data_IF_494589343211
#
_entry.id   IF_494589343211
#
_cell.length_a   1.000
_cell.length_b   1.000
_cell.length_c   1.000
_cell.angle_alpha   90.00
_cell.angle_beta   90.00
_cell.angle_gamma   90.00
#
_symmetry.space_group_name_H-M   'P 1'
#
loop_
_entity.id
_entity.type
_entity.pdbx_description
1 polymer ?
#
# COMPACT_ATOMS: atom_id res chain seq x y z
N UNK A 1 -33.92 -1.10 -5.26
CA UNK A 1 -33.82 -2.41 -4.66
C UNK A 1 -32.10 -2.83 -4.22
N UNK A 2 -32.41 -3.39 -2.86
CA UNK A 2 -30.65 -3.62 -2.35
C UNK A 2 -30.47 -4.51 -2.70
N UNK A 3 -29.25 -4.97 -3.84
CA UNK A 3 -28.54 -5.78 -4.24
C UNK A 3 -28.29 -6.15 -2.78
N UNK A 4 -28.42 -7.61 -1.83
CA UNK A 4 -27.68 -7.95 -0.52
C UNK A 4 -26.60 -9.03 -1.11
N UNK A 5 -25.29 -8.01 -0.32
CA UNK A 5 -24.12 -9.07 -0.06
C UNK A 5 -24.32 -9.93 0.49
N UNK A 6 -25.34 -10.19 1.36
CA UNK A 6 -25.99 -11.74 2.25
C UNK A 6 -26.42 -12.79 1.50
N UNK A 7 -26.46 -13.14 0.33
CA UNK A 7 -27.01 -13.74 -0.43
C UNK A 7 -25.49 -14.85 -0.85
N UNK A 8 -24.56 -13.32 -1.04
CA UNK A 8 -23.05 -14.09 -1.86
C UNK A 8 -22.27 -14.84 -0.78
N UNK A 9 -22.47 -14.51 0.14
CA UNK A 9 -21.57 -15.25 1.75
C UNK A 9 -22.70 -16.12 2.21
N UNK A 10 -22.73 -17.68 2.44
CA UNK A 10 -23.51 -18.58 2.49
C UNK A 10 -23.51 -18.56 4.36
N UNK A 11 -22.16 -18.84 4.55
CA UNK A 11 -21.69 -18.74 5.71
C UNK A 11 -20.27 -17.79 6.07
N UNK A 12 -20.74 -17.61 7.52
CA UNK A 12 -19.25 -16.75 7.86
C UNK A 12 -18.10 -17.87 8.10
N UNK A 13 -16.67 -17.19 7.86
CA UNK A 13 -15.47 -18.28 7.59
C UNK A 13 -15.14 -18.71 9.38
N UNK A 14 -15.23 -19.83 9.72
CA UNK A 14 -14.62 -20.62 11.16
C UNK A 14 -13.61 -19.50 11.81
N UNK A 15 -12.55 -18.90 10.40
CA UNK A 15 -11.29 -18.01 11.49
C UNK A 15 -10.08 -19.09 11.46
N UNK A 16 -10.03 -20.72 11.58
CA UNK A 16 -9.45 -21.67 11.79
C UNK A 16 -8.33 -21.47 10.46
N UNK A 17 -8.24 -20.79 9.77
CA UNK A 17 -7.37 -20.88 8.62
C UNK A 17 -8.09 -20.48 7.08
N UNK A 18 -9.40 -20.60 7.13
CA UNK A 18 -10.48 -20.45 5.95
C UNK A 18 -10.40 -18.81 5.40
N UNK A 19 -10.62 -19.09 4.46
CA UNK A 19 -10.68 -17.92 3.39
C UNK A 19 -11.19 -17.99 1.94
N UNK A 20 -11.70 -17.32 1.55
CA UNK A 20 -12.46 -16.84 0.33
C UNK A 20 -11.45 -16.85 -1.33
N UNK A 21 -11.29 -17.66 -2.40
CA UNK A 21 -10.97 -17.11 -3.40
C UNK A 21 -11.71 -16.95 -4.47
N UNK A 22 -11.52 -16.29 -5.85
CA UNK A 22 -12.15 -15.99 -6.25
C UNK A 22 -11.72 -16.47 -8.00
N UNK A 23 -12.32 -17.08 -8.72
CA UNK A 23 -12.28 -17.36 -9.91
C UNK A 23 -12.93 -16.84 -10.98
N UNK A 24 -12.21 -16.12 -12.19
CA UNK A 24 -13.18 -15.61 -13.08
C UNK A 24 -13.54 -16.33 -14.47
N UNK A 25 -14.76 -16.43 -15.28
CA UNK A 25 -15.25 -17.10 -15.60
C UNK A 25 -14.86 -16.47 -17.18
N UNK A 26 -14.33 -17.47 -18.23
CA UNK A 26 -13.61 -16.41 -19.85
C UNK A 26 -14.92 -15.86 -20.43
N UNK A 27 -14.52 -15.12 -20.77
CA UNK A 27 -15.64 -14.78 -22.30
C UNK A 27 -16.36 -16.30 -23.39
N UNK A 28 -17.67 -16.26 -22.92
CA UNK A 28 -17.72 -17.52 -23.79
C UNK A 28 -19.72 -17.20 -24.35
N UNK A 29 -19.20 -16.81 -25.76
CA UNK A 29 -20.60 -16.95 -26.33
C UNK A 29 -20.83 -15.23 -26.63
N UNK A 30 -22.19 -15.04 -26.17
CA UNK A 30 -22.70 -13.42 -26.34
C UNK A 30 -23.31 -12.41 -25.18
N UNK A 31 -23.12 -13.51 -23.66
CA UNK A 31 -23.17 -13.02 -22.39
C UNK A 31 -21.91 -12.19 -22.71
N UNK A 32 -21.83 -11.10 -22.91
CA UNK A 32 -21.35 -10.14 -22.37
C UNK A 32 -21.00 -9.48 -20.76
N UNK A 33 -22.01 -10.11 -19.88
CA UNK A 33 -21.37 -9.92 -18.27
C UNK A 33 -20.24 -10.71 -17.77
N UNK A 34 -19.68 -10.14 -16.51
CA UNK A 34 -18.59 -10.53 -15.90
C UNK A 34 -19.32 -11.37 -15.12
N UNK A 35 -19.00 -13.10 -14.97
CA UNK A 35 -19.15 -13.73 -14.03
C UNK A 35 -18.04 -14.73 -13.32
N UNK A 36 -18.24 -14.71 -12.05
CA UNK A 36 -16.84 -15.18 -11.06
C UNK A 36 -17.56 -16.25 -10.25
N UNK A 37 -16.92 -16.98 -9.65
CA UNK A 37 -17.26 -18.27 -8.77
C UNK A 37 -16.23 -17.81 -7.64
N UNK A 38 -16.99 -18.07 -6.37
CA UNK A 38 -16.52 -17.71 -4.97
C UNK A 38 -16.02 -18.68 -4.57
N UNK A 39 -14.84 -19.47 -3.74
CA UNK A 39 -14.76 -21.03 -3.08
C UNK A 39 -14.13 -20.22 -2.20
N UNK A 40 -14.65 -21.21 -1.06
CA UNK A 40 -13.95 -21.49 0.10
C UNK A 40 -13.13 -22.77 0.23
N UNK A 41 -11.64 -21.95 0.87
CA UNK A 41 -10.59 -22.31 1.21
C UNK A 41 -9.93 -22.51 2.38
N UNK A 42 -8.99 -23.39 2.71
CA UNK A 42 -8.21 -23.51 3.37
C UNK A 42 -6.27 -23.19 3.56
N UNK A 43 -6.05 -22.20 4.16
CA UNK A 43 -4.84 -22.37 4.27
C UNK A 43 -3.61 -23.41 4.44
N UNK A 44 -4.02 -24.22 5.10
CA UNK A 44 -3.41 -25.18 5.76
C UNK A 44 -3.47 -26.37 4.24
N UNK A 45 -4.26 -26.03 3.12
CA UNK A 45 -4.13 -27.33 2.18
C UNK A 45 -3.57 -26.59 1.40
N UNK A 46 -2.56 -25.34 1.13
CA UNK A 46 -1.46 -25.09 0.73
C UNK A 46 -2.25 -24.54 -0.64
N UNK A 47 -3.40 -24.36 -0.96
CA UNK A 47 -3.84 -23.30 -2.07
C UNK A 47 -2.88 -22.68 -3.15
N UNK A 48 -2.90 -22.80 -4.48
CA UNK A 48 -2.27 -22.36 -5.29
C UNK A 48 -3.32 -21.19 -5.49
N UNK A 49 -3.09 -19.75 -5.63
CA UNK A 49 -3.50 -18.25 -6.26
C UNK A 49 -2.61 -17.29 -5.75
N UNK A 50 -3.48 -16.25 -6.81
CA UNK A 50 -2.76 -14.99 -6.98
C UNK A 50 -3.49 -14.04 -5.92
N UNK A 51 -3.04 -13.69 -5.06
CA UNK A 51 -3.42 -11.83 -4.44
C UNK A 51 -3.36 -10.80 -5.54
N UNK A 52 -4.33 -10.03 -5.70
CA UNK A 52 -4.56 -8.21 -6.39
C UNK A 52 -4.58 -7.68 -4.95
N UNK A 53 -3.95 -6.69 -5.48
CA UNK A 53 -3.12 -5.45 -4.64
C UNK A 53 -3.63 -3.80 -5.65
N UNK A 54 -4.85 -3.07 -5.05
CA UNK A 54 -5.23 -2.16 -6.16
C UNK A 54 -5.70 -1.59 -4.89
N UNK A 55 -5.79 -0.27 -5.78
CA UNK A 55 -7.04 1.17 -4.97
C UNK A 55 -8.34 0.88 -5.25
N UNK A 56 -9.36 1.24 -4.10
CA UNK A 56 -10.74 0.74 -4.63
C UNK A 56 -11.25 1.87 -4.50
N UNK A 57 -10.67 3.02 -4.69
CA UNK A 57 -11.19 4.32 -5.24
C UNK A 57 -10.54 4.50 -6.82
N UNK A 58 -10.01 5.51 -7.07
CA UNK A 58 -9.87 6.14 -8.71
C UNK A 58 -8.13 6.10 -8.77
N UNK A 59 -8.07 5.33 -9.54
CA UNK A 59 -6.07 4.93 -10.07
C UNK A 59 -5.66 6.41 -9.97
N UNK A 60 -5.85 6.76 -10.51
CA UNK A 60 -5.36 8.74 -10.50
C UNK A 60 -6.59 9.62 -10.24
N UNK A 61 -5.73 11.19 -10.14
CA UNK A 61 -6.62 12.01 -10.41
C UNK A 61 -7.83 12.43 -11.12
N UNK A 62 -7.00 12.64 -12.66
CA UNK A 62 -7.81 12.47 -13.37
C UNK A 62 -9.02 11.73 -13.67
N UNK A 63 -8.75 9.95 -13.38
CA UNK A 63 -9.69 9.19 -13.28
C UNK A 63 -11.12 9.78 -11.90
N UNK A 64 -10.61 10.49 -11.06
CA UNK A 64 -11.50 11.25 -10.04
C UNK A 64 -12.29 12.40 -10.98
N UNK A 65 -11.85 13.03 -11.49
CA UNK A 65 -11.82 14.23 -12.53
C UNK A 65 -13.64 13.75 -13.24
N UNK A 66 -13.07 12.35 -14.20
CA UNK A 66 -14.20 11.72 -14.91
C UNK A 66 -15.16 11.00 -14.03
N UNK A 67 -14.90 11.69 -12.58
CA UNK A 67 -16.25 10.40 -11.82
C UNK A 67 -16.10 9.34 -11.37
N UNK A 68 -14.73 8.60 -11.86
CA UNK A 68 -14.27 7.52 -10.85
C UNK A 68 -14.16 7.64 -9.34
N UNK A 69 -15.57 6.75 -8.65
CA UNK A 69 -15.07 7.22 -7.32
C UNK A 69 -15.12 6.01 -6.56
N UNK A 70 -14.76 5.74 -4.91
CA UNK A 70 -14.66 4.49 -4.70
C UNK A 70 -16.05 4.08 -4.39
N UNK A 71 -17.17 4.15 -4.75
CA UNK A 71 -18.30 3.62 -4.40
C UNK A 71 -18.59 2.71 -5.37
N UNK A 72 -19.16 1.24 -5.01
CA UNK A 72 -19.26 0.14 -6.16
C UNK A 72 -20.31 0.62 -6.69
N UNK A 73 -19.87 0.66 -8.21
CA UNK A 73 -21.42 1.39 -8.91
C UNK A 73 -21.65 0.00 -10.41
N UNK A 74 -20.29 -1.01 -10.68
CA UNK A 74 -20.35 -2.06 -11.87
C UNK A 74 -20.94 -3.42 -11.31
N UNK A 75 -21.90 -4.04 -12.19
CA UNK A 75 -22.56 -5.23 -11.74
C UNK A 75 -21.73 -6.01 -12.29
N UNK A 76 -21.52 -6.87 -11.74
CA UNK A 76 -20.85 -8.69 -11.70
C UNK A 76 -21.47 -9.35 -11.77
N UNK A 77 -21.82 -10.96 -11.84
CA UNK A 77 -22.66 -11.99 -11.37
C UNK A 77 -21.35 -12.78 -10.28
N UNK A 78 -21.49 -13.36 -9.35
CA UNK A 78 -20.91 -13.86 -8.44
C UNK A 78 -21.48 -15.08 -7.55
N UNK A 79 -21.28 -16.50 -8.07
CA UNK A 79 -22.57 -17.47 -7.84
C UNK A 79 -23.80 -17.47 -7.58
N UNK A 80 -23.81 -16.39 -8.60
CA UNK A 80 -25.30 -16.86 -9.39
C UNK A 80 -26.14 -15.39 -8.71
N UNK A 81 -25.48 -14.50 -7.80
CA UNK A 81 -25.87 -13.20 -7.19
C UNK A 81 -25.32 -12.08 -7.80
N UNK A 82 -25.77 -11.15 -7.82
CA UNK A 82 -25.83 -9.57 -8.70
C UNK A 82 -24.92 -8.97 -7.55
N UNK A 83 -23.66 -8.88 -7.52
CA UNK A 83 -22.67 -7.83 -6.76
C UNK A 83 -22.42 -6.11 -7.89
N UNK A 84 -22.18 -5.64 -6.63
CA UNK A 84 -21.27 -4.18 -6.88
C UNK A 84 -20.16 -4.39 -6.56
N UNK A 85 -19.26 -3.66 -7.56
CA UNK A 85 -17.58 -3.24 -7.29
C UNK A 85 -17.31 -2.12 -8.20
N UNK A 86 -16.13 -1.59 -7.55
CA UNK A 86 -15.71 -0.45 -7.86
C UNK A 86 -15.28 -0.52 -9.46
N UNK A 87 -15.56 0.59 -10.02
CA UNK A 87 -14.83 0.82 -11.48
C UNK A 87 -13.65 0.19 -11.39
N UNK A 88 -12.31 0.50 -10.58
CA UNK A 88 -10.52 0.04 -10.95
C UNK A 88 -11.00 -1.28 -10.57
N UNK A 89 -11.69 -2.05 -10.02
CA UNK A 89 -11.96 -3.42 -9.81
C UNK A 89 -12.20 -3.98 -11.11
N UNK A 90 -14.13 -3.96 -11.10
CA UNK A 90 -14.58 -4.23 -12.61
C UNK A 90 -13.35 -4.17 -14.14
N UNK A 91 -12.70 -2.86 -14.44
CA UNK A 91 -11.59 -3.11 -15.45
C UNK A 91 -10.53 -3.86 -15.09
N UNK A 92 -10.19 -4.47 -13.97
CA UNK A 92 -8.74 -6.01 -13.55
C UNK A 92 -10.14 -6.62 -14.05
N UNK A 93 -10.80 -7.32 -13.33
CA UNK A 93 -11.87 -8.62 -13.94
C UNK A 93 -11.87 -8.32 -15.34
N UNK A 94 -12.07 -7.63 -16.01
CA UNK A 94 -12.87 -7.26 -17.33
C UNK A 94 -11.62 -7.86 -18.11
N UNK A 95 -9.98 -7.37 -17.49
CA UNK A 95 -8.85 -7.93 -17.97
C UNK A 95 -8.71 -9.53 -17.71
N UNK A 96 -8.47 -9.67 -16.44
CA UNK A 96 -8.70 -11.36 -16.31
C UNK A 96 -9.62 -12.11 -17.03
N UNK A 97 -10.98 -11.46 -17.44
CA UNK A 97 -11.49 -12.66 -18.32
C UNK A 97 -11.12 -12.68 -19.87
N UNK A 98 -10.43 -11.93 -20.37
CA UNK A 98 -10.10 -11.45 -21.80
C UNK A 98 -8.64 -12.58 -21.84
N UNK A 99 -8.21 -12.79 -20.68
CA UNK A 99 -6.41 -13.09 -21.00
C UNK A 99 -6.64 -14.16 -20.27
N UNK A 100 -6.44 -15.43 -21.41
CA UNK A 100 -6.82 -16.64 -20.95
C UNK A 100 -6.08 -17.78 -19.85
N UNK A 101 -4.80 -17.10 -20.27
CA UNK A 101 -3.82 -17.40 -18.61
C UNK A 101 -4.46 -16.92 -17.07
N UNK A 102 -4.83 -16.19 -17.04
CA UNK A 102 -5.45 -15.14 -15.81
C UNK A 102 -6.76 -15.78 -15.80
N UNK A 103 -7.47 -15.72 -16.59
CA UNK A 103 -9.21 -16.78 -16.05
C UNK A 103 -8.93 -18.18 -15.90
N UNK A 104 -7.68 -18.65 -15.42
CA UNK A 104 -7.50 -20.12 -15.39
C UNK A 104 -7.08 -20.00 -13.85
N UNK A 105 -6.44 -18.91 -13.02
CA UNK A 105 -6.16 -18.52 -11.77
C UNK A 105 -7.33 -18.14 -11.14
N UNK A 106 -6.87 -18.68 -9.32
CA UNK A 106 -7.59 -17.94 -8.63
C UNK A 106 -6.98 -16.47 -8.08
N UNK A 107 -7.84 -15.97 -7.81
CA UNK A 107 -7.67 -14.75 -7.12
C UNK A 107 -8.03 -14.38 -5.73
N UNK A 108 -7.21 -13.75 -5.10
CA UNK A 108 -7.34 -13.17 -3.66
C UNK A 108 -7.82 -11.77 -3.90
N UNK A 109 -9.02 -11.67 -3.41
CA UNK A 109 -9.54 -10.19 -3.56
C UNK A 109 -10.35 -9.43 -2.49
N UNK A 110 -9.44 -8.67 -2.02
CA UNK A 110 -10.12 -8.36 -0.06
C UNK A 110 -11.42 -7.74 -0.32
N UNK A 111 -12.04 -6.85 -1.03
CA UNK A 111 -13.40 -6.72 -1.31
C UNK A 111 -14.39 -7.56 -1.53
N UNK A 112 -14.16 -8.51 -2.74
CA UNK A 112 -15.23 -9.52 -2.80
C UNK A 112 -14.68 -10.61 -1.59
N UNK A 113 -13.43 -11.40 -1.41
CA UNK A 113 -13.44 -12.26 -0.22
C UNK A 113 -13.49 -12.52 1.01
N UNK A 114 -13.51 -11.40 1.29
CA UNK A 114 -13.92 -11.25 2.62
C UNK A 114 -15.48 -10.04 2.53
N UNK A 115 -16.25 -10.93 3.54
CA UNK A 115 -17.80 -10.18 4.35
C UNK A 115 -17.32 -8.93 4.80
N UNK A 116 -17.35 -7.75 4.01
CA UNK A 116 -17.44 -6.20 4.84
C UNK A 116 -18.21 -6.05 5.47
N UNK A 117 -19.41 -6.30 5.29
CA UNK A 117 -20.66 -6.77 6.13
C UNK A 117 -20.13 -6.99 7.55
N UNK A 118 -19.96 -8.21 7.53
CA UNK A 118 -19.87 -8.89 8.97
C UNK A 118 -18.56 -8.13 9.57
N UNK A 119 -18.37 -7.36 10.49
CA UNK A 119 -17.32 -6.96 11.38
C UNK A 119 -16.62 -8.39 12.04
N UNK A 120 -16.97 -8.92 12.54
CA UNK A 120 -16.36 -10.25 13.01
C UNK A 120 -15.64 -10.99 11.54
N UNK A 121 -16.19 -11.28 10.68
CA UNK A 121 -15.28 -11.64 9.69
C UNK A 121 -14.12 -11.05 9.43
N UNK A 122 -14.72 -9.72 9.30
CA UNK A 122 -13.60 -9.01 8.45
C UNK A 122 -12.36 -8.27 9.25
N UNK A 123 -12.60 -8.18 10.54
CA UNK A 123 -11.62 -8.29 11.69
C UNK A 123 -10.56 -9.84 11.85
N UNK A 124 -11.21 -10.69 11.63
CA UNK A 124 -10.62 -11.59 11.82
C UNK A 124 -9.92 -12.12 10.40
N UNK A 125 -10.31 -11.48 8.94
CA UNK A 125 -9.77 -12.07 7.84
C UNK A 125 -8.55 -10.96 7.55
N UNK A 126 -8.69 -9.54 8.44
CA UNK A 126 -8.01 -8.44 8.29
C UNK A 126 -6.72 -9.26 8.74
N UNK A 127 -6.71 -9.45 9.97
CA UNK A 127 -5.84 -10.06 10.97
C UNK A 127 -4.93 -11.37 10.16
N UNK A 128 -5.70 -12.21 9.33
CA UNK A 128 -5.36 -12.78 8.87
C UNK A 128 -4.34 -12.84 7.18
N UNK A 129 -4.34 -11.27 6.69
CA UNK A 129 -4.37 -10.80 5.43
C UNK A 129 -2.30 -10.88 5.44
N UNK A 130 -2.07 -11.41 6.37
CA UNK A 130 -0.33 -11.23 6.52
C UNK A 130 -0.24 -12.50 5.78
N UNK A 131 -0.82 -13.76 6.74
CA UNK A 131 -0.33 -15.18 6.36
C UNK A 131 -1.42 -15.06 4.71
N UNK A 132 -2.00 -14.67 4.34
CA UNK A 132 -2.74 -14.51 2.84
C UNK A 132 -1.76 -14.10 1.91
N UNK A 133 -1.29 -12.85 1.88
CA UNK A 133 -0.30 -12.54 1.12
C UNK A 133 1.16 -13.17 1.36
N UNK A 134 1.62 -13.91 1.99
CA UNK A 134 2.44 -14.42 2.34
C UNK A 134 2.32 -15.73 1.98
N UNK A 135 1.14 -16.56 1.77
CA UNK A 135 1.31 -18.03 1.05
C UNK A 135 1.04 -17.74 0.01
N UNK A 136 0.32 -16.45 -0.84
CA UNK A 136 0.31 -16.81 -2.52
C UNK A 136 1.40 -16.88 -2.86
N UNK A 137 1.02 -17.27 -4.64
CA UNK A 137 2.20 -17.91 -5.16
C UNK A 137 3.20 -16.17 -5.71
N UNK A 138 2.05 -14.63 -6.35
CA UNK A 138 2.42 -13.89 -6.71
C UNK A 138 1.44 -12.71 -5.79
N UNK A 139 1.41 -11.67 -5.99
CA UNK A 139 0.98 -9.91 -6.28
C UNK A 139 1.16 -9.49 -7.24
N UNK A 140 -0.28 -9.40 -7.66
CA UNK A 140 -0.42 -8.55 -8.99
C UNK A 140 -1.23 -7.26 -8.30
N UNK A 141 -0.25 -6.19 -8.34
CA UNK A 141 -0.02 -4.88 -8.56
C UNK A 141 -0.91 -3.97 -9.16
N UNK A 142 -1.67 -4.00 -9.18
CA UNK A 142 -2.71 -3.04 -10.21
C UNK A 142 -2.97 -1.78 -10.05
N UNK A 143 -2.74 -0.81 -11.14
CA UNK A 143 -2.48 0.16 -11.16
C UNK A 143 -3.41 1.00 -11.71
N UNK A 144 -4.51 0.14 -12.04
CA UNK A 144 -5.25 0.96 -13.23
C UNK A 144 -5.33 0.48 -14.69
N UNK A 145 -6.46 1.47 -15.22
CA UNK A 145 -6.19 1.10 -16.95
C UNK A 145 -5.25 2.08 -17.21
N UNK A 146 -4.33 1.95 -18.67
CA UNK A 146 -3.44 2.87 -19.03
C UNK A 146 -4.31 4.13 -19.97
N UNK A 147 -3.42 5.37 -19.41
CA UNK A 147 -3.26 6.11 -19.86
C UNK A 147 -2.21 7.04 -20.52
N UNK A 148 -2.22 8.19 -21.26
CA UNK A 148 -1.45 8.89 -21.76
C UNK A 148 0.26 9.03 -21.76
N UNK A 149 0.12 8.13 -20.33
CA UNK A 149 1.70 8.90 -19.26
C UNK A 149 1.88 7.20 -19.18
N UNK A 150 1.58 6.02 -19.42
CA UNK A 150 1.81 4.50 -19.16
C UNK A 150 2.68 4.16 -19.91
N UNK A 151 2.89 4.04 -21.32
CA UNK A 151 3.81 3.76 -22.24
C UNK A 151 5.56 4.08 -22.19
N UNK A 152 5.44 5.01 -22.03
CA UNK A 152 6.70 6.21 -22.17
C UNK A 152 6.85 5.69 -20.16
N UNK A 153 6.61 5.73 -19.60
CA UNK A 153 7.07 5.54 -18.44
C UNK A 153 7.58 4.27 -18.00
N UNK A 154 6.81 2.77 -18.43
CA UNK A 154 7.03 1.70 -18.55
C UNK A 154 8.44 1.41 -19.47
N UNK A 155 8.04 1.89 -20.48
CA UNK A 155 9.63 1.89 -21.38
C UNK A 155 10.63 2.42 -20.64
N UNK A 156 10.69 3.85 -20.13
CA UNK A 156 11.77 4.36 -19.51
C UNK A 156 12.09 3.36 -17.91
N UNK A 157 11.06 2.95 -16.99
CA UNK A 157 11.30 2.12 -16.26
C UNK A 157 12.19 0.72 -16.93
N UNK A 158 12.07 0.40 -17.89
CA UNK A 158 12.62 -1.02 -18.48
C UNK A 158 13.80 -0.65 -18.36
N UNK A 159 14.12 0.65 -19.57
CA UNK A 159 15.32 0.96 -20.01
C UNK A 159 16.22 1.31 -18.70
N UNK A 160 15.91 2.13 -17.93
CA UNK A 160 16.95 2.35 -16.29
C UNK A 160 16.75 1.21 -15.88
N UNK A 161 15.82 -0.05 -15.87
CA UNK A 161 16.11 -1.23 -14.64
C UNK A 161 17.53 -1.81 -15.70
N UNK A 162 17.42 -2.18 -17.35
CA UNK A 162 18.29 -2.94 -17.75
C UNK A 162 19.85 -2.40 -17.64
N UNK A 163 19.83 -1.31 -17.39
CA UNK A 163 21.27 -0.36 -17.24
C UNK A 163 22.18 -0.86 -16.19
N UNK A 164 23.37 -1.63 -16.77
CA UNK A 164 24.02 -2.09 -15.57
C UNK A 164 24.92 -1.23 -14.24
N UNK A 165 25.21 -0.88 -13.42
CA UNK A 165 25.69 -0.03 -12.14
C UNK A 165 26.66 0.87 -12.44
N UNK A 166 27.57 0.28 -13.73
CA UNK A 166 28.56 0.83 -14.69
C UNK A 166 27.75 1.66 -15.60
N UNK A 167 27.37 1.38 -16.55
CA UNK A 167 26.36 1.92 -17.25
C UNK A 167 26.07 2.98 -16.60
N UNK A 168 25.36 3.33 -15.66
CA UNK A 168 24.71 4.42 -14.63
C UNK A 168 25.37 5.53 -14.34
N UNK A 169 26.59 5.12 -14.00
CA UNK A 169 27.65 5.99 -13.58
C UNK A 169 28.74 6.56 -15.02
N UNK A 170 28.65 6.12 -15.99
CA UNK A 170 28.71 6.42 -16.85
C UNK A 170 28.31 7.46 -17.56
N UNK A 171 27.16 7.45 -17.65
CA UNK A 171 25.72 8.63 -18.00
C UNK A 171 26.32 10.05 -17.40
N UNK A 172 26.66 9.82 -16.23
CA UNK A 172 26.63 11.25 -15.44
C UNK A 172 27.53 11.66 -15.47
N UNK A 173 28.85 11.07 -15.90
CA UNK A 173 30.27 10.81 -16.01
C UNK A 173 30.58 11.82 -17.62
N UNK A 174 29.94 11.37 -18.90
CA UNK A 174 30.51 12.06 -20.04
C UNK A 174 29.29 12.25 -21.07
N UNK A 175 28.82 12.96 -21.54
CA UNK A 175 28.07 12.92 -22.92
C UNK A 175 26.31 12.49 -22.65
N UNK A 176 25.72 13.89 -22.14
CA UNK A 176 24.37 14.10 -23.52
C UNK A 176 24.72 14.96 -24.48
N UNK A 177 24.79 14.14 -25.29
CA UNK A 177 24.99 14.64 -26.54
C UNK A 177 25.66 13.54 -27.87
N UNK A 178 26.44 12.51 -27.34
CA UNK A 178 27.36 11.69 -27.99
C UNK A 178 26.14 10.67 -29.06
N UNK A 179 25.77 10.77 -30.24
CA UNK A 179 24.81 9.67 -30.70
C UNK A 179 24.65 8.12 -30.84
N UNK A 180 26.02 7.14 -30.23
CA UNK A 180 25.68 6.24 -30.16
C UNK A 180 24.95 5.51 -28.91
N UNK A 181 25.36 7.31 -28.35
CA UNK A 181 24.05 6.81 -26.60
C UNK A 181 22.68 7.27 -26.78
N UNK A 182 22.32 8.57 -27.63
CA UNK A 182 21.17 8.54 -27.77
C UNK A 182 20.36 7.35 -28.42
N UNK A 183 20.75 6.77 -29.42
CA UNK A 183 20.35 5.68 -29.75
C UNK A 183 20.10 4.09 -28.87
N UNK A 184 20.96 3.96 -27.79
CA UNK A 184 20.84 3.18 -26.85
C UNK A 184 20.27 3.24 -25.90
N UNK A 185 19.79 4.55 -25.26
CA UNK A 185 19.02 4.97 -24.00
C UNK A 185 18.04 6.43 -24.55
N UNK A 186 17.61 6.32 -25.64
CA UNK A 186 16.74 7.30 -25.98
C UNK A 186 15.34 7.46 -25.22
N UNK A 187 14.78 7.03 -24.35
CA UNK A 187 13.83 7.17 -23.80
C UNK A 187 14.70 7.93 -22.52
N UNK A 188 15.79 7.75 -21.91
CA UNK A 188 16.41 9.25 -21.36
C UNK A 188 16.85 10.43 -21.46
N UNK A 189 16.51 10.78 -22.94
CA UNK A 189 16.84 11.70 -23.26
C UNK A 189 15.49 12.35 -23.47
N UNK A 190 14.00 12.03 -23.72
CA UNK A 190 12.73 12.66 -23.66
C UNK A 190 12.51 13.13 -22.11
N UNK A 191 11.71 14.63 -22.27
CA UNK A 191 11.45 14.90 -21.12
C UNK A 191 9.80 14.51 -20.44
N UNK A 192 9.37 13.91 -21.60
CA UNK A 192 8.15 14.04 -21.99
C UNK A 192 7.81 12.22 -21.17
N UNK A 193 8.91 11.23 -21.68
CA UNK A 193 8.89 10.11 -20.62
C UNK A 193 9.51 10.16 -19.36
N UNK A 194 10.33 11.08 -18.82
CA UNK A 194 10.63 11.38 -17.19
C UNK A 194 9.21 11.91 -16.60
N UNK A 195 8.40 12.90 -17.31
CA UNK A 195 7.03 13.25 -17.10
C UNK A 195 6.10 12.07 -16.72
N UNK A 196 5.94 11.39 -17.90
CA UNK A 196 5.11 10.00 -17.83
C UNK A 196 5.76 8.98 -16.36
N UNK A 197 6.72 8.93 -16.36
CA UNK A 197 7.30 8.43 -14.77
C UNK A 197 6.64 8.93 -13.35
N UNK A 198 7.05 10.23 -13.91
CA UNK A 198 6.18 11.18 -12.20
C UNK A 198 4.89 10.66 -12.50
N UNK A 199 3.86 10.89 -13.31
CA UNK A 199 2.62 10.06 -13.39
C UNK A 199 2.17 9.46 -13.02
N UNK A 200 3.29 8.12 -13.32
CA UNK A 200 2.96 6.84 -12.84
C UNK A 200 3.01 6.66 -11.16
N UNK A 201 4.13 7.03 -10.85
CA UNK A 201 4.45 7.28 -9.36
C UNK A 201 3.47 7.95 -8.49
N UNK A 202 2.73 8.95 -8.79
CA UNK A 202 1.33 9.86 -8.23
C UNK A 202 0.26 9.22 -8.53
N UNK A 203 0.17 7.62 -8.94
CA UNK A 203 -1.00 6.84 -9.04
C UNK A 203 -1.37 6.73 -7.59
N UNK A 204 -2.12 6.34 -7.13
CA UNK A 204 -2.99 6.48 -5.83
C UNK A 204 -2.38 5.04 -5.31
N UNK A 205 -2.33 4.26 -6.47
CA UNK A 205 -1.90 2.52 -5.24
C UNK A 205 -0.11 2.84 -4.56
N UNK A 206 0.79 3.50 -5.02
CA UNK A 206 1.78 3.86 -4.40
C UNK A 206 1.57 4.57 -3.05
N UNK A 207 0.45 5.22 -2.96
CA UNK A 207 0.10 6.33 -1.54
C UNK A 207 -0.39 5.42 -0.93
N UNK A 208 -0.96 4.02 -1.00
CA UNK A 208 -1.57 3.38 0.04
C UNK A 208 -0.76 2.90 1.08
N UNK A 209 -1.26 2.56 2.08
CA UNK A 209 -0.96 2.25 3.70
C UNK A 209 -0.50 0.45 3.54
N UNK A 210 -2.10 0.33 3.22
CA UNK A 210 -1.93 -1.27 2.43
C UNK A 210 -1.13 -2.10 2.07
N UNK A 211 -0.45 -1.31 0.95
CA UNK A 211 0.16 -2.01 0.06
C UNK A 211 1.74 -2.03 0.60
N UNK A 212 2.59 -1.69 1.93
CA UNK A 212 3.28 -1.89 2.79
C UNK A 212 3.51 -3.20 3.24
N UNK A 213 1.87 -3.98 3.16
CA UNK A 213 2.21 -5.21 3.84
C UNK A 213 1.89 -6.00 2.70
N UNK A 214 1.52 -5.85 1.82
CA UNK A 214 0.97 -6.54 0.35
C UNK A 214 2.04 -6.61 -0.40
N UNK A 215 3.09 -5.47 -0.46
CA UNK A 215 4.41 -5.78 -1.35
C UNK A 215 5.46 -6.24 -0.44
N UNK A 216 5.51 -6.24 1.22
CA UNK A 216 6.76 -7.27 1.54
C UNK A 216 6.14 -7.93 2.04
N UNK A 217 5.16 -8.55 1.81
CA UNK A 217 5.23 -10.10 2.13
C UNK A 217 5.22 -11.00 1.11
N UNK A 218 4.95 -10.17 -0.40
CA UNK A 218 4.44 -10.96 -1.38
C UNK A 218 6.06 -11.80 -1.68
N UNK A 219 5.70 -12.97 -1.98
CA UNK A 219 6.86 -14.06 -3.33
C UNK A 219 7.36 -13.41 -4.26
N UNK A 220 6.95 -12.97 -5.16
CA UNK A 220 6.88 -12.50 -6.98
C UNK A 220 5.54 -11.32 -6.86
N UNK A 221 6.09 -10.28 -7.33
CA UNK A 221 5.42 -8.92 -7.74
C UNK A 221 5.35 -9.07 -9.16
N UNK A 222 4.03 -8.60 -9.56
CA UNK A 222 4.13 -7.80 -11.02
C UNK A 222 3.13 -6.58 -11.02
N UNK A 223 3.74 -5.79 -11.54
CA UNK A 223 3.40 -4.33 -11.84
C UNK A 223 2.33 -4.61 -12.69
N UNK A 224 1.01 -4.12 -12.65
CA UNK A 224 0.17 -3.73 -14.34
C UNK A 224 -0.61 -2.74 -14.36
N UNK A 225 -0.52 -1.92 -15.36
CA UNK A 225 -1.26 -0.83 -15.38
C UNK A 225 -2.17 -1.17 -17.39
N UNK A 226 -3.50 -0.92 -17.69
CA UNK A 226 -3.47 -1.82 -18.85
C UNK A 226 -2.99 -3.18 -19.02
N UNK A 227 -2.50 -2.91 -19.98
CA UNK A 227 -1.84 -3.64 -20.83
C UNK A 227 0.05 -4.48 -20.30
N UNK A 228 0.37 -2.77 -20.10
CA UNK A 228 1.80 -3.36 -19.63
C UNK A 228 2.09 -4.01 -18.49
N UNK A 229 3.06 -4.65 -18.27
CA UNK A 229 3.42 -5.10 -17.13
C UNK A 229 5.15 -5.28 -17.16
N UNK A 230 5.06 -5.17 -15.99
CA UNK A 230 6.80 -4.88 -15.39
C UNK A 230 6.81 -5.72 -13.89
N UNK A 231 7.78 -6.51 -13.76
CA UNK A 231 8.65 -6.78 -12.76
C UNK A 231 9.17 -6.17 -11.64
N UNK A 232 7.91 -6.13 -10.29
CA UNK A 232 8.52 -5.19 -9.01
C UNK A 232 10.39 -4.78 -9.06
N UNK A 233 10.91 -5.78 -9.29
CA UNK A 233 12.10 -5.13 -9.06
C UNK A 233 13.28 -3.85 -10.34
N UNK A 234 12.07 -4.02 -11.20
CA UNK A 234 12.63 -2.57 -11.88
C UNK A 234 12.14 -1.00 -11.36
N UNK A 235 10.54 -1.39 -11.18
CA UNK A 235 10.00 -0.21 -10.17
C UNK A 235 11.42 -0.08 -8.94
N UNK A 236 11.71 -0.89 -8.19
CA UNK A 236 12.53 -0.94 -6.97
C UNK A 236 14.14 -0.14 -7.59
N UNK A 237 14.78 -0.96 -8.13
CA UNK A 237 15.70 -0.55 -9.15
C UNK A 237 15.93 1.08 -9.32
N UNK A 238 14.56 1.50 -9.71
CA UNK A 238 14.56 2.79 -10.86
C UNK A 238 14.57 4.03 -9.57
N UNK A 239 13.76 3.21 -9.00
CA UNK A 239 13.42 4.42 -7.48
C UNK A 239 14.92 4.30 -6.84
N UNK A 240 15.50 3.39 -6.54
CA UNK A 240 16.70 3.37 -5.68
C UNK A 240 18.17 4.28 -6.30
N UNK A 241 17.80 4.19 -7.71
CA UNK A 241 18.74 4.95 -8.45
C UNK A 241 18.38 6.31 -8.70
N UNK A 242 17.01 6.58 -8.44
CA UNK A 242 16.94 8.24 -8.33
C UNK A 242 16.71 8.72 -6.75
N UNK A 243 17.01 7.88 -6.13
CA UNK A 243 16.89 8.34 -4.77
C UNK A 243 18.44 8.24 -4.19
N UNK A 244 19.19 7.76 -4.77
CA UNK A 244 20.46 7.78 -4.18
C UNK A 244 21.81 8.27 -5.09
N UNK A 245 21.11 8.50 -6.32
CA UNK A 245 22.04 9.49 -7.28
C UNK A 245 21.60 10.12 -7.50
N UNK A 246 22.95 11.33 -8.55
CA UNK A 246 22.08 12.56 -9.07
C UNK A 246 21.33 12.31 -10.17
N UNK A 247 20.87 11.59 -10.44
CA UNK A 247 19.81 11.05 -11.74
C UNK A 247 18.74 12.24 -11.53
N UNK A 248 17.98 11.95 -9.50
CA UNK A 248 16.86 12.98 -9.41
C UNK A 248 17.31 14.57 -9.53
N UNK A 249 18.85 14.69 -10.14
CA UNK A 249 19.26 16.09 -10.42
C UNK A 249 18.91 16.07 -12.47
N UNK A 250 19.44 15.50 -12.90
CA UNK A 250 18.62 14.91 -14.49
C UNK A 250 16.83 15.11 -14.63
N UNK A 251 16.55 14.31 -13.80
CA UNK A 251 14.73 14.38 -13.65
C UNK A 251 14.31 15.29 -13.81
N UNK A 252 14.98 16.68 -12.92
CA UNK A 252 14.30 17.31 -12.33
C UNK A 252 14.96 19.38 -13.50
N UNK A 253 15.67 18.77 -14.03
CA UNK A 253 16.64 19.46 -15.00
C UNK A 253 15.55 20.04 -15.97
N UNK A 254 15.39 18.69 -16.74
CA UNK A 254 14.66 18.13 -17.97
C UNK A 254 13.51 18.59 -17.81
N UNK A 255 12.52 18.52 -16.38
CA UNK A 255 10.76 19.01 -16.37
C UNK A 255 10.96 20.33 -16.38
N UNK A 256 10.44 21.31 -16.98
CA UNK A 256 10.40 22.53 -17.09
C UNK A 256 9.82 23.26 -15.84
N UNK A 257 9.52 22.08 -14.84
CA UNK A 257 8.98 22.66 -13.81
C UNK A 257 9.23 23.32 -12.43
N UNK A 258 9.73 24.46 -12.57
CA UNK A 258 10.36 24.93 -11.43
C UNK A 258 9.69 25.39 -10.11
N UNK A 259 8.24 25.06 -10.29
CA UNK A 259 7.54 25.31 -9.16
C UNK A 259 7.17 23.87 -8.61
N UNK A 260 7.36 22.65 -9.09
CA UNK A 260 7.15 21.63 -8.57
C UNK A 260 7.90 21.20 -7.53
N UNK A 261 7.19 21.81 -6.05
CA UNK A 261 7.66 20.85 -4.82
C UNK A 261 8.26 20.02 -5.06
N UNK A 262 9.54 19.25 -4.79
CA UNK A 262 10.52 18.23 -4.97
C UNK A 262 9.94 17.23 -4.63
N UNK A 263 8.94 16.51 -6.21
CA UNK A 263 8.06 15.36 -6.01
C UNK A 263 9.08 14.08 -5.36
N UNK A 264 8.50 13.87 -4.31
CA UNK A 264 9.62 12.61 -3.49
C UNK A 264 8.80 11.58 -4.13
N UNK A 265 7.70 11.30 -4.17
CA UNK A 265 6.80 9.96 -5.39
C UNK A 265 7.60 8.80 -5.48
N UNK A 266 8.72 9.32 -6.15
CA UNK A 266 9.88 8.17 -6.33
C UNK A 266 10.44 7.51 -5.29
N UNK A 267 10.18 7.88 -4.13
CA UNK A 267 10.71 7.38 -2.57
C UNK A 267 10.02 5.59 -2.41
N UNK A 268 9.04 6.46 -2.58
CA UNK A 268 7.31 5.30 -2.29
C UNK A 268 8.27 3.86 -2.58
N UNK A 269 8.35 3.79 -3.42
CA UNK A 269 8.55 2.19 -3.83
C UNK A 269 10.10 1.76 -3.26
N UNK A 270 11.10 3.12 -3.14
CA UNK A 270 12.27 2.58 -2.21
C UNK A 270 12.24 2.10 -0.51
N UNK A 271 11.12 2.85 -0.05
CA UNK A 271 10.58 2.19 1.24
C UNK A 271 10.11 0.99 0.96
N UNK A 272 9.14 0.62 0.07
CA UNK A 272 8.19 -0.91 0.38
C UNK A 272 9.35 -1.64 0.22
N UNK A 273 10.51 -1.77 -1.11
CA UNK A 273 10.97 -2.63 -1.33
C UNK A 273 12.45 -2.63 -0.29
N UNK A 274 12.63 -1.63 1.34
CA UNK A 274 13.20 -1.46 2.05
C UNK A 274 12.80 -2.77 3.41
N UNK A 275 11.24 -2.72 3.34
CA UNK A 275 10.79 -3.23 4.16
C UNK A 275 10.25 -4.89 3.62
N UNK A 276 10.50 -5.13 2.15
CA UNK A 276 10.18 -6.51 1.72
C UNK A 276 11.65 -7.00 2.10
N UNK A 277 13.13 -6.02 1.83
CA UNK A 277 14.53 -7.10 2.34
C UNK A 277 14.14 -7.34 4.10
N UNK A 278 13.63 -6.19 4.55
CA UNK A 278 13.55 -6.81 6.00
C UNK A 278 13.09 -8.65 6.09
N UNK A 279 11.73 -8.37 5.88
CA UNK A 279 11.00 -9.19 6.04
C UNK A 279 11.61 -10.62 5.33
N UNK A 280 12.27 -10.77 4.05
CA UNK A 280 12.32 -11.54 3.23
C UNK A 280 13.96 -11.99 4.08
N UNK A 281 14.43 -11.30 5.14
CA UNK A 281 15.66 -11.69 5.47
C UNK A 281 15.42 -12.18 7.25
N UNK A 282 14.23 -12.75 7.24
CA UNK A 282 13.37 -13.34 8.65
C UNK A 282 13.63 -12.07 9.86
N UNK A 283 13.99 -11.24 9.34
CA UNK A 283 14.15 -9.77 10.13
C UNK A 283 12.38 -8.88 10.26
N UNK A 284 11.70 -9.17 11.08
CA UNK A 284 10.30 -8.31 11.64
C UNK A 284 10.61 -7.31 11.76
N UNK A 285 10.03 -6.19 11.74
CA UNK A 285 10.14 -4.93 11.73
C UNK A 285 9.88 -4.46 13.17
N UNK A 286 10.46 -3.29 13.79
CA UNK A 286 10.00 -3.25 14.88
C UNK A 286 9.05 -1.82 14.93
N UNK A 287 7.71 -1.72 15.47
CA UNK A 287 6.65 -0.80 15.60
C UNK A 287 6.80 0.65 15.15
N UNK A 288 7.50 1.03 16.11
CA UNK A 288 8.02 2.61 15.49
C UNK A 288 8.36 2.99 14.49
N UNK A 289 9.60 2.22 14.21
CA UNK A 289 10.54 2.68 12.71
C UNK A 289 9.35 2.64 11.69
N UNK A 290 8.73 1.50 11.60
CA UNK A 290 7.97 1.33 10.28
C UNK A 290 6.40 2.49 10.56
N UNK A 291 6.03 3.23 11.64
CA UNK A 291 5.24 3.65 11.91
C UNK A 291 5.74 5.03 10.98
N UNK A 292 7.25 5.07 11.38
CA UNK A 292 8.07 6.11 10.97
C UNK A 292 8.08 6.92 9.66
N UNK A 293 8.06 5.36 8.99
CA UNK A 293 8.26 5.15 7.96
C UNK A 293 6.85 5.55 6.78
N UNK A 294 5.73 4.46 7.60
CA UNK A 294 4.32 4.81 6.82
C UNK A 294 3.52 6.00 6.76
N UNK A 295 4.07 7.32 7.69
CA UNK A 295 3.28 8.58 7.49
C UNK A 295 3.54 9.08 6.18
N UNK A 296 3.89 8.77 5.27
CA UNK A 296 3.69 9.08 4.14
C UNK A 296 3.04 8.45 3.11
N UNK A 297 2.31 7.27 3.58
CA UNK A 297 1.42 6.36 3.13
C UNK A 297 -0.37 6.97 3.55
N UNK A 298 -1.02 6.68 2.82
CA UNK A 298 -2.24 7.18 3.14
C UNK A 298 -3.58 5.72 2.86
N UNK A 299 -4.55 6.28 4.27
CA UNK A 299 -5.98 5.42 4.58
C UNK A 299 -6.45 6.23 4.41
N UNK A 300 -7.85 5.38 4.22
CA UNK A 300 -8.97 6.02 4.14
C UNK A 300 -9.86 5.74 5.43
N UNK A 301 -9.58 5.01 6.47
CA UNK A 301 -9.55 4.93 8.41
C UNK A 301 -7.82 4.99 8.71
N UNK A 302 -8.43 6.02 9.55
CA UNK A 302 -7.08 6.52 10.31
C UNK A 302 -6.17 4.98 10.74
N UNK A 303 -7.08 4.15 11.74
CA UNK A 303 -6.62 2.59 12.25
C UNK A 303 -6.21 2.01 11.09
N UNK A 304 -6.30 2.32 10.19
CA UNK A 304 -4.81 1.35 9.21
C UNK A 304 -4.11 1.85 8.63
N UNK A 305 -3.39 2.95 9.57
CA UNK A 305 -1.89 3.40 9.57
C UNK A 305 -1.15 2.59 10.59
N UNK A 306 -1.96 1.84 11.57
CA UNK A 306 -1.24 0.66 12.54
C UNK A 306 -1.75 -1.04 11.68
N UNK A 307 -2.95 -1.06 11.71
CA UNK A 307 -3.23 -1.97 11.65
C UNK A 307 -2.29 -3.04 10.03
N UNK A 308 -2.30 -1.81 8.76
CA UNK A 308 -1.59 -2.09 8.11
C UNK A 308 0.23 -2.83 7.97
N UNK A 309 0.23 -2.05 9.36
CA UNK A 309 1.80 -2.70 9.56
C UNK A 309 2.29 -4.18 10.32
N UNK A 310 0.70 -4.12 11.22
CA UNK A 310 1.04 -5.56 12.16
C UNK A 310 1.45 -6.73 11.56
N UNK A 311 0.95 -7.46 10.01
CA UNK A 311 1.48 -8.12 9.83
C UNK A 311 3.18 -8.60 9.64
N UNK A 312 3.59 -7.28 9.12
CA UNK A 312 5.11 -6.83 9.33
C UNK A 312 6.32 -7.48 11.06
N UNK A 313 5.44 -7.20 11.54
CA UNK A 313 6.08 -6.85 13.17
C UNK A 313 6.83 -8.12 13.20
N UNK A 314 8.14 -8.41 14.11
CA UNK A 314 8.94 -9.62 14.32
C UNK A 314 8.01 -10.38 15.95
N UNK A 315 8.52 -11.09 15.98
CA UNK A 315 7.75 -12.24 17.02
C UNK A 315 8.01 -11.97 18.28
N UNK A 316 8.33 -10.91 18.63
CA UNK A 316 8.36 -9.83 19.96
C UNK A 316 6.73 -9.13 19.86
N UNK A 317 6.45 -9.18 19.06
CA UNK A 317 4.79 -8.61 18.36
C UNK A 317 3.97 -9.25 18.28
N UNK A 318 4.29 -10.45 18.20
CA UNK A 318 3.31 -11.46 18.07
C UNK A 318 2.33 -11.73 19.48
N UNK A 319 0.96 -11.92 19.35
CA UNK A 319 0.48 -12.35 20.64
C UNK A 319 -0.40 -11.89 20.97
N UNK A 320 0.04 -10.09 21.14
CA UNK A 320 -0.31 -8.99 21.75
C UNK A 320 -1.18 -8.57 21.47
N UNK A 321 -2.71 -9.07 22.34
CA UNK A 321 -3.35 -8.67 21.93
C UNK A 321 -4.31 -7.53 22.02
N UNK A 322 -3.29 -6.27 22.19
CA UNK A 322 -4.04 -5.03 22.12
C UNK A 322 -3.19 -4.22 20.92
N UNK A 323 -2.81 -5.24 19.88
CA UNK A 323 -2.81 -5.01 18.44
C UNK A 323 -3.51 -5.35 17.54
N UNK A 324 -4.69 -5.86 17.97
CA UNK A 324 -5.13 -6.96 17.38
C UNK A 324 -6.58 -6.00 16.44
N UNK A 325 -6.39 -6.07 14.38
CA UNK A 325 -7.53 -5.36 14.00
C UNK A 325 -8.96 -5.49 14.77
N UNK A 326 -9.44 -4.40 15.15
CA UNK A 326 -11.23 -4.33 15.68
C UNK A 326 -11.37 -3.04 14.75
N UNK A 327 -12.94 -3.19 14.52
CA UNK A 327 -13.33 -1.65 13.47
C UNK A 327 -14.61 -1.45 14.32
N UNK A 328 -15.50 -2.52 14.77
CA UNK A 328 -16.61 -1.79 15.74
C UNK A 328 -16.00 -2.17 17.37
N UNK A 329 -16.82 -0.74 17.68
CA UNK A 329 -16.48 -0.76 19.36
C UNK A 329 -14.84 -0.11 19.72
N UNK A 330 -14.14 -0.06 18.95
CA UNK A 330 -12.96 0.50 18.94
C UNK A 330 -12.09 1.44 18.32
N UNK A 331 -12.39 2.61 19.30
CA UNK A 331 -12.40 4.34 18.66
C UNK A 331 -10.85 4.40 17.98
N UNK A 332 -10.48 5.10 16.78
CA UNK A 332 -9.04 5.97 16.40
C UNK A 332 -8.08 6.04 17.62
N UNK A 333 -8.71 6.77 18.84
CA UNK A 333 -7.94 7.15 19.94
C UNK A 333 -7.00 5.91 20.46
N UNK A 334 -8.34 5.04 21.09
CA UNK A 334 -7.99 3.74 21.53
C UNK A 334 -7.19 2.79 20.73
N UNK A 335 -7.07 2.96 19.15
CA UNK A 335 -6.15 2.47 18.72
C UNK A 335 -4.42 2.78 18.40
N UNK A 336 -4.84 4.31 18.48
CA UNK A 336 -3.37 4.82 18.76
C UNK A 336 -2.43 5.27 20.28
N UNK A 337 -3.44 5.10 21.50
CA UNK A 337 -2.98 4.86 22.15
C UNK A 337 -2.82 3.52 22.79
N UNK A 338 -3.25 2.52 22.28
CA UNK A 338 -2.78 1.49 22.59
C UNK A 338 -1.46 0.73 22.00
N UNK A 339 -1.06 1.51 20.40
CA UNK A 339 0.00 0.81 19.85
C UNK A 339 0.97 2.06 20.81
N UNK A 340 0.75 3.20 21.21
CA UNK A 340 2.28 4.21 21.97
C UNK A 340 2.20 3.80 23.09
N UNK A 341 1.00 2.59 24.02
CA UNK A 341 1.91 1.36 25.13
C UNK A 341 2.50 0.70 24.98
N UNK A 342 2.03 0.38 23.83
CA UNK A 342 3.10 -1.20 23.21
C UNK A 342 4.40 -1.02 22.43
N UNK A 343 4.69 0.45 21.82
CA UNK A 343 5.84 1.26 21.60
C UNK A 343 6.93 1.43 23.03
N UNK A 344 6.29 2.24 23.78
CA UNK A 344 6.88 2.29 24.98
C UNK A 344 7.37 1.12 26.41
N UNK A 345 6.06 0.40 25.99
CA UNK A 345 6.89 -1.11 26.65
C UNK A 345 7.49 -1.82 26.01
N UNK A 346 7.69 -1.98 24.69
CA UNK A 346 8.91 -2.78 23.64
C UNK A 346 10.24 -2.21 23.94
N UNK A 347 10.05 -1.04 23.70
CA UNK A 347 11.67 -0.16 23.60
C UNK A 347 12.31 0.34 24.58
N UNK A 348 11.56 0.37 25.97
CA UNK A 348 11.86 1.13 27.30
C UNK A 348 12.44 2.61 26.92
N UNK A 349 12.28 3.46 26.11
CA UNK A 349 12.74 4.47 25.62
C UNK A 349 11.43 5.48 25.81
N UNK A 350 11.78 6.39 25.19
CA UNK A 350 10.96 7.69 25.15
C UNK A 350 11.12 8.52 23.34
N UNK A 351 11.38 7.70 22.55
CA UNK A 351 11.34 7.79 21.23
C UNK A 351 10.64 8.60 20.42
N UNK A 352 9.51 7.77 20.73
CA UNK A 352 8.16 8.06 20.23
C UNK A 352 7.68 9.42 20.81
N UNK A 353 8.41 10.13 21.91
CA UNK A 353 7.43 11.67 22.24
C UNK A 353 8.38 12.66 21.44
N UNK A 354 9.62 11.86 21.00
CA UNK A 354 10.20 13.18 20.14
C UNK A 354 9.62 13.00 18.89
N UNK A 355 8.30 12.31 18.20
CA UNK A 355 7.56 12.00 17.58
C UNK A 355 6.20 12.79 17.18
N UNK A 356 5.88 13.08 18.65
CA UNK A 356 4.62 13.84 18.64
C UNK A 356 4.04 14.93 17.98
N UNK A 357 3.08 15.37 17.71
CA UNK A 357 2.49 16.23 16.91
C UNK A 357 1.82 17.24 17.83
N UNK A 358 2.08 18.65 17.57
CA UNK A 358 1.42 19.49 17.89
C UNK A 358 0.31 19.87 18.23
N UNK A 359 -1.08 20.75 19.07
CA UNK A 359 -2.36 20.83 18.51
C UNK A 359 -2.41 21.09 16.86
N UNK A 360 -2.12 22.47 16.75
CA UNK A 360 -2.06 22.85 15.24
C UNK A 360 -2.03 21.74 13.87
N UNK A 361 -1.47 20.24 14.33
CA UNK A 361 -1.80 19.73 13.10
C UNK A 361 -2.50 18.41 13.66
N UNK A 362 -3.89 18.54 14.90
CA UNK A 362 -4.33 17.47 14.91
C UNK A 362 -5.76 17.46 14.28
N UNK A 363 -5.96 16.26 13.50
CA UNK A 363 -7.17 16.56 12.27
C UNK A 363 -8.08 15.69 12.81
N UNK A 364 -7.74 15.17 14.31
CA UNK A 364 -9.00 14.05 14.61
C UNK A 364 -9.29 14.62 15.67
N UNK A 365 -10.93 14.81 15.74
CA UNK A 365 -11.55 15.27 17.01
C UNK A 365 -11.16 13.93 17.80
N UNK A 366 -10.88 14.29 19.19
CA UNK A 366 -10.92 13.39 20.49
C UNK A 366 -9.40 13.05 20.65
N UNK A 367 -8.54 12.94 20.10
CA UNK A 367 -6.77 12.78 20.12
C UNK A 367 -6.15 13.97 21.05
N UNK A 368 -5.91 13.44 22.69
CA UNK A 368 -5.07 14.11 23.32
C UNK A 368 -4.01 15.30 22.29
N UNK A 369 -3.50 16.13 22.54
CA UNK A 369 -2.24 16.43 21.85
C UNK A 369 -1.02 15.70 22.63
N UNK A 370 -0.03 15.48 21.55
CA UNK A 370 1.18 14.73 21.60
C UNK A 370 0.89 13.20 20.52
N UNK A 371 -0.46 13.08 20.44
CA UNK A 371 -0.69 11.66 19.55
C UNK A 371 -0.39 11.90 17.79
N UNK A 372 0.21 11.08 17.21
CA UNK A 372 0.27 11.16 15.55
C UNK A 372 -0.70 11.14 15.16
N UNK A 373 -0.92 12.07 14.25
CA UNK A 373 -1.89 12.08 13.90
C UNK A 373 -1.80 11.28 12.43
N UNK A 374 -0.87 10.60 11.87
CA UNK A 374 -0.26 10.28 10.56
C UNK A 374 -0.46 11.33 9.15
N UNK A 375 -0.56 12.46 9.78
CA UNK A 375 -0.49 13.13 8.24
C UNK A 375 0.06 14.67 8.03
N UNK A 376 0.74 14.92 9.05
CA UNK A 376 1.82 15.94 8.62
C UNK A 376 3.33 15.14 8.24
N UNK A 377 3.58 15.62 6.91
CA UNK A 377 5.03 15.59 6.07
C UNK A 377 6.29 15.26 6.72
N UNK A 378 6.10 16.26 8.29
CA UNK A 378 7.60 16.95 8.82
C UNK A 378 6.91 16.62 10.14
N UNK A 379 8.27 15.48 10.77
CA UNK A 379 8.26 15.74 12.67
C UNK A 379 8.79 16.57 12.60
N UNK A 380 8.52 17.71 13.61
CA UNK A 380 9.27 18.82 14.58
C UNK A 380 9.89 17.97 15.93
N UNK A 381 11.43 17.90 15.45
CA UNK A 381 12.26 17.32 16.63
C UNK A 381 12.09 18.34 17.39
N UNK A 382 11.01 18.26 18.69
CA UNK A 382 11.43 18.95 19.67
C UNK A 382 12.66 19.02 20.32
N UNK A 383 13.43 19.64 19.72
CA UNK A 383 14.85 20.13 20.71
C UNK A 383 14.78 21.07 21.64
N UNK A 384 14.79 20.79 22.69
CA UNK A 384 14.79 21.50 23.78
C UNK A 384 15.29 20.60 24.97
N UNK A 385 16.41 21.56 25.75
CA UNK A 385 16.68 20.87 27.02
C UNK A 385 15.85 21.58 28.27
N UNK A 386 15.97 20.42 28.81
CA UNK A 386 14.95 20.68 30.03
C UNK A 386 14.49 19.21 31.02
N UNK A 387 14.73 19.56 32.79
CA UNK A 387 14.51 18.47 33.50
C UNK A 387 13.10 17.61 33.48
N UNK A 388 13.35 16.33 34.16
CA UNK A 388 12.04 15.53 33.86
C UNK A 388 10.77 16.05 34.33
N UNK A 389 10.42 16.79 35.07
CA UNK A 389 9.04 16.53 36.29
C UNK A 389 8.71 18.21 35.73
N UNK A 390 9.27 19.25 35.19
CA UNK A 390 8.50 20.60 34.73
C UNK A 390 7.47 20.40 33.49
N UNK A 391 8.37 19.55 32.71
CA UNK A 391 7.90 19.72 31.55
C UNK A 391 6.56 19.04 30.90
N UNK A 392 6.90 17.98 32.34
CA UNK A 392 5.25 16.96 31.90
C UNK A 392 4.13 17.70 32.20
N UNK A 393 4.46 18.53 33.10
CA UNK A 393 2.99 19.26 33.68
C UNK A 393 2.19 20.42 33.04
N UNK A 394 3.66 20.83 32.34
CA UNK A 394 2.80 22.09 31.45
C UNK A 394 1.95 21.48 30.07
N UNK A 395 3.13 20.26 29.51
CA UNK A 395 2.82 20.18 28.02
C UNK A 395 1.50 19.18 27.94
N UNK A 396 1.16 18.36 28.51
CA UNK A 396 0.27 17.07 28.62
C UNK A 396 -0.33 16.78 30.12
N UNK A 397 -2.27 16.99 29.63
CA UNK A 397 -2.70 16.64 30.81
C UNK A 397 -2.63 15.31 30.99
N UNK A 398 -3.08 14.46 29.42
CA UNK A 398 -3.70 12.75 29.23
C UNK A 398 -2.20 12.16 29.42
N UNK A 399 -1.16 12.70 29.74
CA UNK A 399 0.02 11.67 29.57
C UNK A 399 0.28 11.51 31.06
N UNK A 400 -0.04 12.76 32.28
CA UNK A 400 -0.03 11.98 33.50
C UNK A 400 -1.18 10.80 33.88
N UNK A 401 -2.59 10.75 32.88
CA UNK A 401 -2.87 9.58 33.12
C UNK A 401 -2.25 8.34 32.30
N UNK A 402 -2.00 8.69 31.80
CA UNK A 402 -0.91 7.00 31.35
C UNK A 402 -0.06 6.76 31.90
N UNK A 403 0.97 7.84 32.51
CA UNK A 403 2.43 7.47 33.71
C UNK A 403 1.63 6.93 34.84
N UNK A 404 0.43 7.53 35.29
CA UNK A 404 -0.27 6.91 36.43
C UNK A 404 -0.81 5.11 36.28
N UNK A 405 -1.22 5.17 35.22
CA UNK A 405 -1.78 3.44 34.54
C UNK A 405 -0.39 2.36 34.36
N UNK A 406 0.86 3.07 34.13
CA UNK A 406 2.14 2.23 33.40
C UNK A 406 2.51 1.94 35.27
N UNK A 407 2.39 3.09 36.05
CA UNK A 407 3.17 2.59 37.80
C UNK A 407 2.05 2.82 38.42
N UNK A 408 1.36 1.65 39.04
CA UNK A 408 0.69 2.10 40.24
C UNK A 408 1.47 2.43 41.44
#
# INVERSE_FOLDING_TARGET
>A
MSTSFSQLYTSRLSGEGEFRLLTVQPEIGEDQGTHCILHTVNIKEHPSYICLSYTWGPPTAEAADKGITSRTTHYIKCNGNTILVTKNLYDFLQRVRRDRELCSQKFWVDSICINQEDQIERASQVSSMASIYRSAEMVIAWLGEKDIYTEDAFSLIRTMGSLSDDDLKQVVARNVGAEDIVDFVGPLFSDWAWNSMKQLWRRNYFKRAWIIQEVALAKRILVICGEYILDWANIARVSRILTLTPWKRVSNVKTHDRKARVDSTHTLPLYLNSNRKMVSAGKGCDLLPILIKARRFQCSDPRDKVYALLGLLGDHAKDKMRLQPVYKGRSTADVYFSTAIQILEDTNDLLLLAHAEGQDFQNIEDLPSGFLTGHAQRAWALGLPGTRDSLLRQAYPGLLELMNRINP
#
